data_IF_153702196861
#
_entry.id   IF_153702196861
#
_cell.length_a   1.000
_cell.length_b   1.000
_cell.length_c   1.000
_cell.angle_alpha   90.00
_cell.angle_beta   90.00
_cell.angle_gamma   90.00
#
_symmetry.space_group_name_H-M   'P 1'
#
loop_
_entity.id
_entity.type
_entity.pdbx_description
1 polymer ?
#
# COMPACT_ATOMS: atom_id res chain seq x y z
N UNK A 1 9.09 -34.92 22.94
CA UNK A 1 9.82 -33.67 22.32
C UNK A 1 9.92 -33.16 20.82
N UNK A 2 10.44 -34.24 19.83
CA UNK A 2 10.68 -34.38 18.67
C UNK A 2 9.28 -34.21 17.96
N UNK A 3 8.18 -33.98 18.40
CA UNK A 3 6.92 -34.46 17.57
C UNK A 3 6.80 -33.05 17.35
N UNK A 4 6.91 -32.32 18.48
CA UNK A 4 6.28 -30.93 18.77
C UNK A 4 7.23 -30.06 17.94
N UNK A 5 9.00 -30.31 17.46
CA UNK A 5 9.06 -29.42 16.67
C UNK A 5 9.56 -29.52 15.20
N UNK A 6 8.77 -30.80 15.15
CA UNK A 6 8.64 -31.05 13.32
C UNK A 6 7.03 -30.36 12.86
N UNK A 7 5.84 -30.38 13.88
CA UNK A 7 4.70 -29.59 13.54
C UNK A 7 4.66 -28.04 13.14
N UNK A 8 6.00 -27.34 14.31
CA UNK A 8 5.89 -26.23 14.42
C UNK A 8 6.79 -26.17 13.33
N UNK A 9 7.42 -26.50 12.08
CA UNK A 9 8.44 -26.69 11.10
C UNK A 9 7.77 -26.76 10.09
N UNK A 10 6.64 -27.80 10.03
CA UNK A 10 5.71 -27.71 8.73
C UNK A 10 4.79 -26.32 9.14
N UNK A 11 3.94 -26.14 9.57
CA UNK A 11 3.44 -24.77 9.71
C UNK A 11 4.02 -23.68 9.57
N UNK A 12 5.34 -23.19 9.96
CA UNK A 12 6.11 -22.12 9.09
C UNK A 12 6.26 -22.44 8.09
N UNK A 13 6.81 -23.73 7.51
CA UNK A 13 6.79 -24.04 5.84
C UNK A 13 5.46 -23.83 4.92
N UNK A 14 4.65 -23.83 5.53
CA UNK A 14 3.28 -23.71 5.13
C UNK A 14 2.93 -22.19 4.83
N UNK A 15 3.47 -21.49 6.07
CA UNK A 15 3.29 -19.73 6.06
C UNK A 15 4.31 -19.06 5.19
N UNK A 16 5.12 -19.32 5.27
CA UNK A 16 6.35 -19.46 4.30
C UNK A 16 5.95 -19.85 2.78
N UNK A 17 5.34 -20.55 2.29
CA UNK A 17 4.77 -21.10 0.84
C UNK A 17 3.12 -20.01 0.40
N UNK A 18 2.30 -19.44 1.71
CA UNK A 18 1.09 -18.66 1.81
C UNK A 18 1.75 -17.06 1.05
N UNK A 19 2.80 -16.77 2.02
CA UNK A 19 3.39 -15.53 1.97
C UNK A 19 4.02 -15.41 0.56
N UNK A 20 4.71 -16.45 0.06
CA UNK A 20 5.29 -16.35 -1.27
C UNK A 20 3.88 -16.20 -2.39
N UNK A 21 3.08 -17.23 -2.31
CA UNK A 21 1.96 -16.69 -3.18
C UNK A 21 1.14 -15.44 -3.22
N UNK A 22 1.15 -15.03 -1.78
CA UNK A 22 0.62 -13.47 -2.05
C UNK A 22 1.66 -12.64 -2.75
N UNK A 23 2.55 -12.76 -2.29
CA UNK A 23 3.70 -12.01 -3.45
C UNK A 23 3.70 -11.99 -4.86
N UNK A 24 3.60 -13.23 -5.24
CA UNK A 24 3.56 -13.65 -6.52
C UNK A 24 2.30 -13.54 -7.24
N UNK A 25 1.10 -13.89 -6.65
CA UNK A 25 -0.16 -13.40 -6.85
C UNK A 25 -1.01 -12.08 -6.86
N UNK A 26 -0.24 -11.89 -5.92
CA UNK A 26 -1.42 -10.31 -5.32
C UNK A 26 -2.00 -10.78 -4.45
N UNK A 27 -2.79 -9.57 -3.88
CA UNK A 27 -3.76 -10.73 -2.70
C UNK A 27 -5.55 -8.90 -3.41
N UNK A 28 -6.24 -9.83 -4.02
CA UNK A 28 -7.12 -8.82 -4.14
C UNK A 28 -7.86 -9.13 -2.91
N UNK A 29 -8.71 -7.35 -3.06
CA UNK A 29 -10.02 -7.59 -1.25
C UNK A 29 -11.18 -6.29 -2.35
N UNK A 30 -12.64 -6.42 -2.08
CA UNK A 30 -13.62 -5.83 -2.75
C UNK A 30 -13.93 -4.36 -1.55
N UNK A 31 -14.54 -3.54 -2.28
CA UNK A 31 -15.09 -1.95 -1.15
C UNK A 31 -16.18 -1.64 -1.98
N UNK A 32 -17.17 -1.48 -1.16
CA UNK A 32 -18.89 -0.86 -1.29
C UNK A 32 -18.76 0.12 -1.79
N UNK A 33 -18.82 0.39 -3.19
CA UNK A 33 -19.40 2.23 -3.54
C UNK A 33 -20.61 2.16 -3.57
N UNK A 34 -20.94 2.74 -2.96
CA UNK A 34 -22.26 3.78 -2.98
C UNK A 34 -22.14 4.89 -3.82
N UNK A 35 -23.29 4.73 -4.79
CA UNK A 35 -23.68 5.19 -5.90
C UNK A 35 -25.15 6.09 -6.29
N UNK A 36 -25.34 7.45 -6.18
CA UNK A 36 -26.98 7.51 -6.44
C UNK A 36 -27.01 7.97 -7.68
N UNK A 37 -27.76 6.47 -8.55
CA UNK A 37 -28.45 6.46 -9.67
C UNK A 37 -30.08 7.45 -9.77
N UNK A 38 -30.17 8.45 -10.81
CA UNK A 38 -31.56 8.61 -10.96
C UNK A 38 -32.58 7.56 -12.07
N UNK A 39 -33.55 7.38 -11.40
CA UNK A 39 -34.42 6.09 -12.11
C UNK A 39 -34.83 7.25 -13.18
N UNK A 40 -35.24 6.61 -14.35
CA UNK A 40 -35.63 6.25 -15.82
C UNK A 40 -37.07 6.41 -15.15
N UNK A 41 -38.05 8.12 -15.51
CA UNK A 41 -38.75 8.54 -15.01
C UNK A 41 -39.47 9.07 -16.44
N UNK A 42 -41.15 8.57 -16.90
CA UNK A 42 -41.37 9.23 -18.02
C UNK A 42 -41.66 11.18 -18.17
N UNK A 43 -41.56 11.72 -16.51
CA UNK A 43 -41.99 13.00 -16.05
C UNK A 43 -40.29 13.40 -15.62
N UNK A 44 -39.96 14.58 -16.48
CA UNK A 44 -38.73 15.21 -15.83
C UNK A 44 -38.43 15.69 -14.82
N UNK A 45 -39.58 16.21 -13.87
CA UNK A 45 -39.51 17.22 -12.53
C UNK A 45 -39.19 16.37 -11.31
N UNK A 46 -39.61 14.92 -11.30
CA UNK A 46 -39.94 14.17 -9.99
C UNK A 46 -39.20 13.07 -10.66
N UNK A 47 -37.37 13.13 -10.47
CA UNK A 47 -36.50 11.93 -10.65
C UNK A 47 -35.93 11.97 -9.00
N UNK A 48 -36.84 10.86 -8.21
CA UNK A 48 -36.24 10.21 -6.70
C UNK A 48 -34.80 9.48 -7.36
N UNK A 49 -33.86 9.84 -6.38
CA UNK A 49 -32.16 9.20 -6.63
C UNK A 49 -32.70 8.29 -5.75
N UNK A 50 -32.04 6.57 -6.54
CA UNK A 50 -31.64 5.76 -5.90
C UNK A 50 -30.35 5.15 -5.55
N UNK A 51 -30.44 5.04 -3.68
CA UNK A 51 -28.77 4.63 -3.91
C UNK A 51 -28.79 3.12 -4.63
N UNK A 52 -27.34 3.15 -5.36
CA UNK A 52 -27.26 1.86 -5.88
C UNK A 52 -25.60 1.28 -4.90
N UNK A 53 -25.45 0.11 -4.51
CA UNK A 53 -24.06 -0.21 -3.91
C UNK A 53 -23.42 -1.31 -5.13
N UNK A 54 -22.60 -1.02 -5.55
CA UNK A 54 -22.02 -1.66 -6.49
C UNK A 54 -20.55 -2.64 -5.73
N UNK A 55 -19.95 -3.86 -5.72
CA UNK A 55 -18.75 -4.22 -5.22
C UNK A 55 -17.57 -3.70 -6.36
N UNK A 56 -16.98 -3.31 -5.74
CA UNK A 56 -15.52 -3.04 -6.81
C UNK A 56 -14.44 -4.00 -6.09
N UNK A 57 -13.77 -4.57 -6.88
CA UNK A 57 -12.80 -5.32 -7.00
C UNK A 57 -11.24 -4.59 -7.05
N UNK A 58 -10.54 -4.73 -6.00
CA UNK A 58 -9.21 -3.81 -6.11
C UNK A 58 -7.86 -5.14 -5.86
N UNK A 59 -6.95 -4.93 -6.79
CA UNK A 59 -5.51 -5.68 -6.06
C UNK A 59 -4.50 -5.20 -6.01
N UNK A 60 -3.89 -5.53 -4.97
CA UNK A 60 -2.30 -5.37 -4.55
C UNK A 60 -1.71 -6.29 -5.32
N UNK A 61 -0.72 -5.60 -5.59
CA UNK A 61 0.74 -6.28 -5.89
C UNK A 61 1.81 -6.39 -5.82
N UNK A 62 2.98 -6.90 -6.19
CA UNK A 62 4.44 -6.87 -5.26
C UNK A 62 4.47 -5.33 -6.34
N UNK A 63 4.88 -4.65 -5.26
CA UNK A 63 5.37 -2.95 -5.36
C UNK A 63 7.01 -3.19 -6.37
N UNK A 64 6.61 -2.59 -7.54
CA UNK A 64 8.11 -2.13 -7.88
C UNK A 64 8.59 -1.10 -6.37
N UNK A 65 10.41 -1.23 -7.08
CA UNK A 65 10.95 0.15 -6.39
C UNK A 65 10.81 1.57 -6.17
N UNK A 66 9.73 1.97 -7.19
CA UNK A 66 9.60 3.05 -7.49
C UNK A 66 8.09 3.24 -6.63
N UNK A 67 7.26 2.00 -6.36
CA UNK A 67 6.19 1.88 -5.66
C UNK A 67 6.72 2.11 -4.17
N UNK A 68 7.45 1.38 -4.05
CA UNK A 68 7.75 1.29 -3.01
C UNK A 68 8.24 2.43 -2.00
N UNK A 69 9.46 3.21 -2.98
CA UNK A 69 9.68 4.47 -2.22
C UNK A 69 8.83 5.65 -2.03
N UNK A 70 8.06 5.40 -2.54
CA UNK A 70 6.38 6.08 -2.60
C UNK A 70 6.03 6.05 -1.35
N UNK A 71 5.58 4.43 -1.25
CA UNK A 71 4.90 3.37 -0.09
C UNK A 71 5.47 4.15 1.55
N UNK A 72 7.00 3.90 1.29
CA UNK A 72 7.93 4.25 2.03
C UNK A 72 7.93 6.14 2.86
N UNK A 73 7.68 6.54 1.50
CA UNK A 73 7.79 8.41 2.30
C UNK A 73 6.76 8.53 2.81
N UNK A 74 5.43 8.18 2.34
CA UNK A 74 4.12 8.21 2.92
C UNK A 74 4.34 7.46 4.81
N UNK A 75 4.98 6.32 4.74
CA UNK A 75 5.00 6.20 6.02
C UNK A 75 5.77 6.58 6.92
N UNK A 76 6.53 6.73 5.98
CA UNK A 76 7.65 7.98 6.92
C UNK A 76 7.24 9.21 7.62
N UNK A 77 6.18 9.87 7.10
CA UNK A 77 5.78 10.66 7.12
C UNK A 77 4.32 10.67 8.24
N UNK A 78 3.72 9.31 8.27
CA UNK A 78 2.66 9.01 9.84
C UNK A 78 3.57 9.32 10.82
N UNK A 79 3.45 10.61 11.54
CA UNK A 79 3.68 10.45 12.63
C UNK A 79 3.03 10.00 13.59
N UNK A 80 3.52 8.64 14.37
CA UNK A 80 2.90 8.11 15.62
C UNK A 80 3.30 7.89 16.95
N UNK A 81 2.78 9.22 17.68
CA UNK A 81 2.81 9.20 18.92
C UNK A 81 2.70 8.30 19.81
N UNK A 82 3.27 7.18 20.27
CA UNK A 82 2.72 6.51 20.76
C UNK A 82 2.62 6.44 22.31
N UNK A 83 3.37 7.42 22.16
CA UNK A 83 3.64 7.77 24.26
C UNK A 83 2.08 8.83 24.92
N UNK A 84 1.39 9.45 23.71
CA UNK A 84 0.56 9.68 23.79
C UNK A 84 -0.64 9.35 23.96
N UNK A 85 -0.28 8.24 22.92
CA UNK A 85 -1.81 7.32 22.99
C UNK A 85 -1.84 6.52 24.41
N UNK A 86 -0.86 6.38 25.41
CA UNK A 86 -0.56 5.69 26.79
C UNK A 86 -1.18 6.75 27.59
N UNK A 87 -1.71 7.54 27.47
CA UNK A 87 -2.09 8.88 28.40
C UNK A 87 -3.39 9.24 28.76
N UNK A 88 -4.05 9.42 29.75
CA UNK A 88 -5.33 9.59 30.27
C UNK A 88 -6.19 10.10 29.34
N UNK A 89 -5.63 11.01 28.15
CA UNK A 89 -6.17 11.76 27.12
C UNK A 89 -6.42 10.92 26.00
N UNK A 90 -6.09 9.45 25.85
CA UNK A 90 -5.59 8.77 24.33
C UNK A 90 -6.86 8.73 23.30
N UNK A 91 -8.01 9.03 23.89
CA UNK A 91 -9.09 9.50 23.35
C UNK A 91 -9.17 10.70 22.33
N UNK A 92 -8.81 11.44 22.81
CA UNK A 92 -8.67 13.44 21.92
C UNK A 92 -7.37 13.06 20.97
N UNK A 93 -6.37 12.41 21.42
CA UNK A 93 -4.90 11.88 20.55
C UNK A 93 -5.46 11.14 19.85
N UNK A 94 -6.78 10.03 19.74
CA UNK A 94 -6.63 9.24 19.11
C UNK A 94 -7.68 9.85 17.89
N UNK A 95 -8.54 10.62 18.19
CA UNK A 95 -9.26 11.57 17.15
C UNK A 95 -8.31 12.71 16.71
N UNK A 96 -7.25 13.16 17.06
CA UNK A 96 -6.88 14.07 16.35
C UNK A 96 -5.57 13.41 15.39
N UNK A 97 -4.98 12.49 15.70
CA UNK A 97 -4.50 11.37 14.77
C UNK A 97 -5.41 10.74 13.50
N UNK A 98 -6.70 10.63 14.03
CA UNK A 98 -7.59 10.14 12.72
C UNK A 98 -7.37 10.96 11.77
N UNK A 99 -8.10 11.99 12.29
CA UNK A 99 -8.38 13.55 11.43
C UNK A 99 -7.08 13.83 10.63
N UNK A 100 -5.96 13.70 11.22
CA UNK A 100 -4.22 13.74 10.38
C UNK A 100 -4.11 13.26 9.45
N UNK A 101 -4.46 11.80 9.55
CA UNK A 101 -3.79 10.39 9.11
C UNK A 101 -4.56 9.79 8.05
N UNK A 102 -5.98 10.02 8.45
CA UNK A 102 -6.73 8.98 7.54
C UNK A 102 -6.83 9.31 5.65
N UNK A 103 -6.97 10.39 5.16
CA UNK A 103 -6.21 10.77 4.20
C UNK A 103 -4.76 10.22 4.05
N UNK A 104 -3.94 9.86 4.50
CA UNK A 104 -2.41 9.42 4.01
C UNK A 104 -3.03 7.88 4.15
N UNK A 105 -3.41 7.18 5.10
CA UNK A 105 -3.83 5.90 5.01
C UNK A 105 -4.44 5.76 3.56
N UNK A 106 -5.34 6.57 3.17
CA UNK A 106 -6.26 6.21 2.18
C UNK A 106 -5.38 6.23 0.88
N UNK A 107 -4.30 7.75 0.69
CA UNK A 107 -3.17 7.63 0.13
C UNK A 107 -1.87 6.16 -0.07
N UNK A 108 -2.05 5.68 0.90
CA UNK A 108 -1.50 4.49 0.98
C UNK A 108 -1.95 3.14 0.18
N UNK A 109 -3.06 2.96 0.69
CA UNK A 109 -4.19 2.35 -0.02
C UNK A 109 -3.98 2.58 -1.55
N UNK A 110 -4.34 3.82 -2.05
CA UNK A 110 -4.43 3.92 -3.18
C UNK A 110 -3.19 3.59 -4.22
N UNK A 111 -2.00 4.24 -3.16
CA UNK A 111 -0.51 4.07 -3.79
C UNK A 111 -0.76 2.34 -4.55
N UNK A 112 -0.39 1.33 -3.19
CA UNK A 112 -0.28 0.22 -3.20
C UNK A 112 -1.16 -0.13 -4.30
N UNK A 113 -2.41 -0.04 -4.73
CA UNK A 113 -3.60 -0.72 -5.62
C UNK A 113 -2.75 -0.12 -6.82
N UNK A 114 -2.57 1.43 -7.21
CA UNK A 114 -1.91 1.69 -8.15
C UNK A 114 -1.03 1.15 -8.92
N UNK A 115 0.01 0.77 -8.00
CA UNK A 115 1.24 0.37 -8.18
C UNK A 115 1.84 0.74 -9.23
N UNK A 116 2.51 -0.08 -10.59
CA UNK A 116 3.13 0.33 -11.40
C UNK A 116 2.72 1.60 -12.58
N UNK A 117 0.83 1.47 -12.65
CA UNK A 117 -0.11 2.10 -13.28
C UNK A 117 0.42 3.59 -12.54
N UNK A 118 0.81 3.82 -11.96
CA UNK A 118 1.60 5.35 -11.81
C UNK A 118 1.78 6.30 -12.59
N UNK A 119 3.00 5.25 -13.22
CA UNK A 119 3.21 6.19 -14.84
C UNK A 119 2.99 5.17 -15.77
N UNK A 120 2.50 6.08 -16.72
CA UNK A 120 1.91 5.53 -17.56
C UNK A 120 3.35 6.40 -19.11
N UNK A 121 3.55 5.01 -19.80
CA UNK A 121 4.40 5.57 -20.80
C UNK A 121 3.78 5.92 -22.36
N UNK A 122 4.05 7.22 -22.79
CA UNK A 122 2.85 7.98 -24.09
C UNK A 122 4.28 7.19 -25.16
N UNK A 123 3.71 6.55 -26.05
CA UNK A 123 4.81 6.91 -27.01
C UNK A 123 4.78 8.20 -28.44
N UNK A 124 5.90 8.58 -28.15
CA UNK A 124 5.91 10.00 -29.31
C UNK A 124 7.14 10.00 -30.29
N UNK A 125 6.49 8.90 -30.77
CA UNK A 125 7.43 8.88 -32.12
C UNK A 125 8.93 8.18 -32.20
N UNK A 126 8.98 7.21 -31.42
CA UNK A 126 10.78 7.44 -31.08
C UNK A 126 10.68 7.44 -29.82
N UNK A 127 10.50 8.00 -28.53
CA UNK A 127 10.71 8.19 -27.34
C UNK A 127 9.35 7.90 -26.64
N UNK A 128 9.86 7.11 -25.30
CA UNK A 128 8.75 7.12 -24.26
C UNK A 128 8.72 8.01 -23.57
N UNK A 129 7.24 8.70 -23.03
CA UNK A 129 7.46 9.75 -22.52
C UNK A 129 6.77 9.16 -21.23
N UNK A 130 7.24 9.24 -20.04
CA UNK A 130 6.45 8.84 -18.66
C UNK A 130 6.02 10.20 -18.01
N UNK A 131 4.47 9.55 -17.84
CA UNK A 131 3.68 10.52 -17.12
C UNK A 131 3.64 10.27 -15.68
N UNK A 132 3.29 11.06 -14.72
CA UNK A 132 2.58 10.35 -13.62
C UNK A 132 1.06 10.24 -13.47
N UNK A 133 0.41 9.49 -13.75
CA UNK A 133 -0.38 9.52 -12.84
C UNK A 133 -1.62 10.09 -11.68
N UNK A 134 -1.40 11.18 -11.43
CA UNK A 134 -2.06 11.98 -10.08
C UNK A 134 -3.05 11.77 -9.97
N UNK A 135 -3.98 11.96 -11.00
CA UNK A 135 -5.39 12.38 -11.40
C UNK A 135 -5.93 11.14 -10.97
N UNK A 136 -5.85 9.72 -11.50
CA UNK A 136 -5.92 8.37 -10.88
C UNK A 136 -5.73 8.07 -9.24
N UNK A 137 -4.53 8.72 -9.27
CA UNK A 137 -4.04 8.63 -7.46
C UNK A 137 -4.96 9.41 -6.21
N UNK A 138 -5.31 10.35 -7.10
CA UNK A 138 -6.29 11.51 -6.56
C UNK A 138 -7.66 10.45 -6.12
N UNK A 139 -8.05 10.31 -7.34
CA UNK A 139 -9.24 9.52 -7.68
C UNK A 139 -9.68 7.81 -6.29
N UNK A 140 -8.43 7.37 -6.49
CA UNK A 140 -8.64 6.36 -6.03
C UNK A 140 -8.30 6.67 -4.27
N UNK A 141 -7.49 7.85 -3.93
CA UNK A 141 -7.34 8.04 -2.66
C UNK A 141 -8.59 8.81 -1.84
N UNK A 142 -9.90 9.76 -2.76
CA UNK A 142 -10.89 9.86 -2.58
C UNK A 142 -12.03 8.62 -2.07
N UNK A 143 -12.27 8.21 -3.31
CA UNK A 143 -12.71 6.39 -2.81
C UNK A 143 -12.31 5.94 -1.65
N UNK A 144 -11.09 5.69 -1.37
CA UNK A 144 -11.09 4.84 -0.49
C UNK A 144 -11.28 5.53 0.93
N UNK A 145 -10.89 6.84 1.01
CA UNK A 145 -11.43 7.71 2.20
C UNK A 145 -12.59 7.74 2.45
N UNK A 146 -13.39 7.10 1.47
CA UNK A 146 -15.06 7.20 1.89
C UNK A 146 -15.49 5.80 1.89
N UNK A 147 -14.87 5.21 1.93
CA UNK A 147 -15.10 3.53 1.60
C UNK A 147 -14.56 2.53 2.53
N UNK A 148 -13.49 2.64 2.72
CA UNK A 148 -12.82 1.59 3.44
C UNK A 148 -12.73 1.98 5.16
N UNK A 149 -13.33 1.17 5.75
CA UNK A 149 -13.77 1.11 7.03
C UNK A 149 -12.21 1.16 8.28
N UNK A 150 -12.43 1.65 9.25
CA UNK A 150 -10.99 1.81 10.20
C UNK A 150 -10.40 -0.24 10.31
N UNK A 151 -11.81 -0.80 10.63
CA UNK A 151 -11.20 -2.41 11.02
C UNK A 151 -10.86 -3.05 9.62
N UNK A 152 -11.10 -2.50 8.47
CA UNK A 152 -10.66 -3.37 7.08
C UNK A 152 -9.54 -2.52 7.04
N UNK A 153 -8.67 -2.06 7.34
CA UNK A 153 -7.86 -0.46 7.09
C UNK A 153 -7.00 -1.56 7.36
N UNK A 154 -7.01 -1.98 8.77
CA UNK A 154 -6.15 -3.01 9.45
C UNK A 154 -6.00 -4.09 8.79
N UNK A 155 -6.75 -4.56 7.97
CA UNK A 155 -6.30 -6.15 7.58
C UNK A 155 -5.20 -5.48 5.91
N UNK A 156 -5.94 -4.78 5.11
CA UNK A 156 -4.96 -3.38 4.19
C UNK A 156 -3.80 -3.20 4.45
N UNK A 157 -3.61 -2.99 5.85
CA UNK A 157 -2.43 -2.27 5.93
C UNK A 157 -1.28 -4.00 6.11
N UNK A 158 -1.58 -4.80 6.79
CA UNK A 158 -1.05 -6.04 7.41
C UNK A 158 -0.80 -6.54 5.57
N UNK A 159 -1.84 -6.50 4.39
CA UNK A 159 -1.73 -7.05 3.65
C UNK A 159 -0.80 -5.94 2.95
N UNK A 160 -0.54 -4.70 2.64
CA UNK A 160 0.28 -3.84 2.00
C UNK A 160 1.75 -4.43 1.89
N UNK A 161 1.64 -4.56 3.66
CA UNK A 161 2.92 -4.99 4.61
C UNK A 161 3.76 -5.60 3.77
N UNK A 162 3.02 -7.06 4.03
CA UNK A 162 3.34 -8.93 3.50
C UNK A 162 3.96 -8.64 2.15
N UNK A 163 2.92 -7.78 1.11
CA UNK A 163 3.16 -7.97 -0.08
C UNK A 163 4.35 -7.31 -0.61
N UNK A 164 4.62 -6.02 0.28
CA UNK A 164 5.80 -5.33 -0.16
C UNK A 164 7.17 -6.02 -0.03
N UNK A 165 6.92 -6.83 0.96
CA UNK A 165 8.27 -7.80 0.38
C UNK A 165 9.61 -6.85 1.08
N UNK A 166 9.51 -6.63 2.41
CA UNK A 166 10.43 -5.52 3.04
C UNK A 166 12.14 -6.59 3.34
N UNK A 167 11.29 -7.56 3.74
CA UNK A 167 12.32 -9.08 4.15
C UNK A 167 13.59 -9.06 3.30
N UNK A 168 13.29 -9.07 1.64
CA UNK A 168 14.00 -9.76 0.43
C UNK A 168 14.70 -8.54 0.31
N UNK A 169 13.63 -7.19 -0.04
CA UNK A 169 14.48 -5.96 -0.22
C UNK A 169 15.93 -5.56 0.74
N UNK A 170 15.63 -5.52 2.02
CA UNK A 170 16.74 -5.42 2.93
C UNK A 170 17.76 -6.66 2.49
N UNK A 171 17.58 -8.27 2.59
CA UNK A 171 18.46 -8.98 2.35
C UNK A 171 19.44 -8.51 1.29
N UNK A 172 18.68 -8.18 -0.20
CA UNK A 172 19.24 -7.73 -1.25
C UNK A 172 20.45 -6.70 -0.98
N UNK A 173 20.15 -5.44 -0.48
CA UNK A 173 20.92 -4.52 0.12
C UNK A 173 22.02 -5.00 0.78
N UNK A 174 21.73 -6.04 1.83
CA UNK A 174 23.11 -6.47 2.93
C UNK A 174 23.99 -7.28 1.52
N UNK A 175 23.66 -8.42 0.59
CA UNK A 175 24.21 -9.14 -0.36
C UNK A 175 25.15 -8.02 -1.22
N UNK A 176 24.26 -6.90 -1.78
CA UNK A 176 24.57 -6.00 -2.34
C UNK A 176 26.23 -5.26 -1.89
N UNK A 177 26.12 -5.02 -0.24
CA UNK A 177 26.75 -4.41 0.37
C UNK A 177 28.24 -5.21 0.81
N UNK A 178 27.40 -6.56 0.84
CA UNK A 178 29.10 -7.44 1.14
C UNK A 178 30.02 -7.61 0.33
N UNK A 179 29.57 -7.48 -1.26
CA UNK A 179 30.24 -8.04 -2.07
C UNK A 179 30.74 -6.53 -2.62
N UNK A 180 30.84 -5.76 -2.01
CA UNK A 180 31.70 -4.42 -2.14
C UNK A 180 33.07 -5.04 -2.26
N UNK A 181 34.10 -4.75 -2.74
CA UNK A 181 35.24 -5.62 -2.96
C UNK A 181 36.57 -4.26 -2.68
N UNK A 182 35.94 -2.99 -2.87
CA UNK A 182 36.73 -1.83 -2.36
C UNK A 182 36.67 -1.20 -1.35
N UNK A 183 37.05 -0.33 -0.76
CA UNK A 183 36.43 0.14 0.31
C UNK A 183 37.28 1.24 0.10
N UNK A 184 36.43 2.64 0.51
CA UNK A 184 36.17 3.39 -0.48
C UNK A 184 37.50 4.85 -0.30
N UNK A 185 37.55 4.46 1.34
CA UNK A 185 38.79 4.91 2.34
C UNK A 185 40.31 4.90 2.00
N UNK A 186 40.54 3.45 1.17
CA UNK A 186 41.85 3.25 0.65
C UNK A 186 42.35 3.54 -0.88
N UNK A 187 41.13 4.41 -1.74
CA UNK A 187 41.48 5.31 -2.73
C UNK A 187 42.23 6.33 -2.67
N UNK A 188 41.89 7.43 -1.76
CA UNK A 188 42.46 8.79 -1.23
C UNK A 188 44.33 8.29 -0.40
N UNK A 189 44.85 7.62 0.04
CA UNK A 189 46.10 7.36 0.66
C UNK A 189 47.46 6.98 -0.18
N UNK A 190 46.99 7.24 -2.00
CA UNK A 190 47.46 6.36 -2.42
C UNK A 190 48.33 7.40 -3.27
N UNK A 191 47.79 8.58 -3.56
CA UNK A 191 48.57 9.93 -3.56
C UNK A 191 49.40 11.14 -3.07
N UNK A 192 50.81 10.59 -2.50
CA UNK A 192 51.65 11.44 -1.84
C UNK A 192 52.80 10.72 -2.03
#
# INVERSE_FOLDING_TARGET
MAENDNSKLEALELEQSELRLMIQEGVTFDVDVTHYRRKPGFCGYFRKREKVTEKRVFKIEEPTLNTLDRLSALWLQMEIDETRLQEADYLNAAKKMANKEAKRLAEVVATAVLGEDYYTAIDKGGYFKRTENKQELKRLTSLFLHTVKPSELFTLAVLITNVSNLGDFINSIRLMSATRTSDPTHLIEQQD
#
